data_IF_717572081063
#
_entry.id   IF_717572081063
#
_cell.length_a   1.000
_cell.length_b   1.000
_cell.length_c   1.000
_cell.angle_alpha   90.00
_cell.angle_beta   90.00
_cell.angle_gamma   90.00
#
_symmetry.space_group_name_H-M   'P 1'
#
loop_
_entity.id
_entity.type
_entity.pdbx_description
1 polymer ?
#
# COMPACT_ATOMS: atom_id res chain seq x y z
N UNK A 1 -42.19 -26.07 -4.10
CA UNK A 1 -40.69 -26.68 -4.62
C UNK A 1 -40.56 -25.70 -5.87
N UNK A 2 -39.70 -24.71 -5.34
CA UNK A 2 -39.11 -23.57 -6.37
C UNK A 2 -37.47 -23.36 -5.48
N UNK A 3 -36.70 -24.19 -6.15
CA UNK A 3 -35.27 -24.50 -5.71
C UNK A 3 -34.82 -22.55 -6.54
N UNK A 4 -34.68 -22.04 -5.63
CA UNK A 4 -33.86 -20.98 -5.61
C UNK A 4 -32.12 -21.62 -6.09
N UNK A 5 -31.62 -21.47 -7.00
CA UNK A 5 -30.23 -21.98 -7.58
C UNK A 5 -29.74 -20.67 -7.06
N UNK A 6 -28.75 -20.31 -5.91
CA UNK A 6 -27.46 -19.32 -5.62
C UNK A 6 -26.97 -19.46 -7.00
N UNK A 7 -27.10 -18.47 -7.17
CA UNK A 7 -25.86 -17.87 -8.24
C UNK A 7 -24.79 -17.32 -7.45
N UNK A 8 -23.43 -18.05 -7.40
CA UNK A 8 -22.15 -18.10 -6.98
C UNK A 8 -22.14 -16.79 -7.54
N UNK A 9 -21.93 -15.91 -7.36
CA UNK A 9 -21.10 -14.71 -8.10
C UNK A 9 -19.75 -14.44 -6.74
N UNK A 10 -19.29 -15.58 -6.76
CA UNK A 10 -17.57 -15.63 -5.84
C UNK A 10 -17.15 -14.40 -6.66
N UNK A 11 -17.24 -12.95 -6.01
CA UNK A 11 -16.50 -11.91 -6.09
C UNK A 11 -14.75 -12.77 -6.21
N UNK A 12 -14.64 -12.67 -7.15
CA UNK A 12 -12.97 -13.16 -7.44
C UNK A 12 -11.87 -12.18 -6.55
N UNK A 13 -11.16 -12.61 -5.55
CA UNK A 13 -10.98 -11.55 -4.33
C UNK A 13 -9.73 -11.01 -4.89
N UNK A 14 -9.45 -9.83 -3.99
CA UNK A 14 -7.60 -9.44 -4.10
C UNK A 14 -7.18 -10.73 -3.76
N UNK A 15 -7.36 -11.53 -3.17
CA UNK A 15 -6.15 -12.38 -2.96
C UNK A 15 -5.69 -13.54 -4.06
N UNK A 16 -6.49 -13.80 -5.13
CA UNK A 16 -5.80 -14.56 -6.36
C UNK A 16 -5.20 -13.85 -7.29
N UNK A 17 -4.90 -11.89 -7.39
CA UNK A 17 -4.39 -11.52 -7.84
C UNK A 17 -2.95 -11.36 -7.13
N UNK A 18 -2.99 -11.82 -6.13
CA UNK A 18 -1.72 -11.72 -5.01
C UNK A 18 -0.44 -13.12 -5.58
N UNK A 19 0.85 -12.53 -6.11
CA UNK A 19 2.08 -13.61 -5.69
C UNK A 19 2.11 -13.97 -4.64
N UNK A 20 1.97 -15.84 -4.50
CA UNK A 20 2.31 -16.44 -3.19
C UNK A 20 3.83 -16.67 -3.26
N UNK A 21 4.69 -16.32 -4.49
CA UNK A 21 6.54 -16.54 -4.23
C UNK A 21 7.10 -15.67 -4.58
N UNK A 22 8.32 -15.50 -4.33
CA UNK A 22 8.94 -14.30 -4.72
C UNK A 22 9.00 -14.43 -6.12
N UNK A 23 9.13 -15.06 -7.16
CA UNK A 23 8.79 -15.45 -8.33
C UNK A 23 8.16 -14.43 -8.94
N UNK A 24 7.04 -15.03 -8.78
CA UNK A 24 5.68 -14.44 -9.00
C UNK A 24 5.59 -13.04 -9.01
N UNK A 25 5.99 -12.54 -7.98
CA UNK A 25 6.54 -11.05 -7.36
C UNK A 25 7.33 -10.11 -8.58
N UNK A 26 6.20 -9.78 -9.38
CA UNK A 26 6.76 -8.64 -10.62
C UNK A 26 7.51 -7.28 -10.04
N UNK A 27 7.84 -7.20 -10.82
CA UNK A 27 8.93 -5.97 -10.61
C UNK A 27 9.56 -5.82 -9.42
N UNK A 28 10.69 -4.76 -8.84
CA UNK A 28 11.43 -4.71 -7.49
C UNK A 28 12.43 -5.66 -7.85
N UNK A 29 13.59 -5.96 -8.91
CA UNK A 29 14.44 -7.02 -8.79
C UNK A 29 15.40 -6.97 -8.10
N UNK A 30 15.95 -5.66 -7.30
CA UNK A 30 17.23 -6.03 -6.06
C UNK A 30 16.53 -6.20 -5.00
N UNK A 31 14.95 -5.75 -4.39
CA UNK A 31 14.58 -5.83 -3.13
C UNK A 31 14.76 -7.32 -3.43
N UNK A 32 14.22 -7.99 -4.67
CA UNK A 32 14.24 -9.48 -4.56
C UNK A 32 15.24 -10.29 -4.30
N UNK A 33 16.12 -10.02 -5.22
CA UNK A 33 17.72 -10.09 -5.00
C UNK A 33 17.82 -10.54 -3.78
N UNK A 34 17.83 -9.16 -3.07
CA UNK A 34 18.28 -9.06 -1.71
C UNK A 34 17.40 -10.07 -0.70
N UNK A 35 16.31 -10.01 -0.78
CA UNK A 35 15.05 -10.91 -0.23
C UNK A 35 15.63 -12.26 -0.07
N UNK A 36 15.66 -12.37 -0.80
CA UNK A 36 16.06 -13.92 -1.91
C UNK A 36 17.01 -14.46 -0.74
N UNK A 37 18.57 -13.88 -0.84
CA UNK A 37 19.61 -14.39 0.04
C UNK A 37 19.18 -14.06 1.05
N UNK A 38 18.94 -13.47 2.01
CA UNK A 38 18.28 -13.16 3.05
C UNK A 38 17.52 -14.49 3.73
N UNK A 39 16.61 -14.58 3.14
CA UNK A 39 16.16 -16.13 3.45
C UNK A 39 16.50 -17.40 3.38
N UNK A 40 17.25 -17.45 2.23
CA UNK A 40 18.15 -18.74 1.91
C UNK A 40 19.35 -19.05 2.84
N UNK A 41 19.79 -17.56 3.34
CA UNK A 41 20.65 -17.31 4.41
C UNK A 41 20.22 -18.16 5.75
N UNK A 42 18.93 -17.59 5.95
CA UNK A 42 18.71 -18.05 7.25
C UNK A 42 18.02 -19.97 7.22
N UNK A 43 17.41 -19.81 6.03
CA UNK A 43 16.71 -21.44 5.94
C UNK A 43 18.65 -22.13 5.92
N UNK A 44 19.35 -21.69 5.41
CA UNK A 44 20.81 -22.69 5.33
C UNK A 44 21.77 -22.82 6.62
N UNK A 45 20.88 -21.73 7.70
CA UNK A 45 21.66 -22.08 8.71
C UNK A 45 20.57 -22.75 9.67
N UNK A 46 19.37 -22.54 9.45
CA UNK A 46 17.89 -23.65 10.49
C UNK A 46 17.87 -22.58 11.41
N UNK A 47 17.71 -20.95 11.45
CA UNK A 47 17.54 -20.38 12.23
C UNK A 47 16.29 -19.21 11.18
N UNK A 48 15.14 -19.14 12.39
CA UNK A 48 14.29 -17.79 11.94
C UNK A 48 14.67 -16.45 11.34
N UNK A 49 14.91 -16.33 10.31
CA UNK A 49 15.68 -14.97 10.23
C UNK A 49 15.34 -13.78 10.70
N UNK A 50 16.01 -12.73 10.93
CA UNK A 50 16.02 -11.56 11.38
C UNK A 50 15.00 -10.76 11.07
N UNK A 51 14.32 -9.81 12.03
CA UNK A 51 13.06 -9.08 11.74
C UNK A 51 13.16 -8.00 10.92
N UNK A 52 12.33 -7.96 9.76
CA UNK A 52 12.38 -7.44 8.54
C UNK A 52 11.34 -5.70 8.35
N UNK A 53 11.77 -4.61 8.07
CA UNK A 53 10.98 -3.85 8.16
C UNK A 53 10.78 -3.40 6.43
N UNK A 54 9.32 -3.21 6.00
CA UNK A 54 9.24 -2.93 4.47
C UNK A 54 8.45 -1.16 4.83
N UNK A 55 9.02 -0.84 3.91
CA UNK A 55 9.17 0.75 3.78
C UNK A 55 8.48 1.09 2.29
N UNK A 56 7.55 2.12 2.39
CA UNK A 56 7.08 2.04 1.03
C UNK A 56 5.57 3.21 1.10
N UNK A 57 5.82 3.44 -0.32
CA UNK A 57 3.84 4.02 -0.78
C UNK A 57 3.09 3.20 -0.41
N UNK A 58 1.65 3.53 -0.49
CA UNK A 58 0.95 2.16 0.01
C UNK A 58 -0.01 1.66 -1.43
N UNK A 59 -0.03 0.22 -1.51
CA UNK A 59 -0.52 -0.03 -2.62
C UNK A 59 0.26 -0.70 -3.20
N UNK A 60 1.89 -0.79 -2.86
CA UNK A 60 3.24 -1.46 -3.41
C UNK A 60 3.64 -3.06 -3.56
N UNK A 61 2.73 -3.38 -2.47
CA UNK A 61 2.55 -5.42 -2.48
C UNK A 61 3.21 -5.17 -1.38
N UNK A 62 3.60 -4.35 0.35
CA UNK A 62 4.28 -4.53 0.86
C UNK A 62 3.53 -6.12 1.80
N UNK A 63 2.33 -6.00 2.70
CA UNK A 63 1.48 -6.73 2.73
C UNK A 63 1.54 -7.91 1.97
N UNK A 64 1.57 -8.35 0.16
CA UNK A 64 1.87 -9.38 -0.44
C UNK A 64 3.45 -10.01 -0.38
N UNK A 65 4.36 -8.93 0.05
CA UNK A 65 5.83 -9.44 0.47
C UNK A 65 5.53 -10.08 1.08
N UNK A 66 5.60 -9.88 2.78
CA UNK A 66 5.04 -10.22 4.10
C UNK A 66 4.66 -11.60 3.87
N UNK A 67 3.18 -11.93 3.37
CA UNK A 67 2.81 -13.27 2.98
C UNK A 67 3.86 -14.18 2.40
N UNK A 68 4.47 -13.38 1.41
CA UNK A 68 5.26 -14.47 0.68
C UNK A 68 6.78 -15.04 1.31
N UNK A 69 7.39 -13.97 2.42
CA UNK A 69 8.41 -14.49 3.44
C UNK A 69 7.76 -15.33 4.06
N UNK A 70 6.70 -15.72 4.34
CA UNK A 70 5.64 -16.53 5.65
C UNK A 70 6.05 -17.79 4.54
N UNK A 71 5.08 -17.76 3.18
CA UNK A 71 5.10 -18.90 2.07
C UNK A 71 6.81 -19.87 2.20
N UNK A 72 7.32 -18.71 1.81
CA UNK A 72 8.91 -18.67 1.28
C UNK A 72 9.26 -19.78 2.53
N UNK A 73 9.47 -19.22 3.88
CA UNK A 73 10.00 -20.08 5.03
C UNK A 73 9.07 -21.24 5.11
N UNK A 74 7.33 -21.50 4.97
CA UNK A 74 7.18 -22.49 5.10
C UNK A 74 6.10 -22.24 6.71
N UNK A 75 5.94 -20.98 7.10
CA UNK A 75 5.39 -20.64 8.31
C UNK A 75 4.20 -20.28 8.51
N UNK A 76 3.47 -20.24 9.53
CA UNK A 76 2.53 -19.62 9.38
C UNK A 76 2.75 -18.01 9.69
N UNK A 77 1.83 -17.68 8.79
CA UNK A 77 1.77 -15.55 9.54
C UNK A 77 0.39 -15.38 10.49
N UNK A 78 1.03 -14.51 10.95
CA UNK A 78 -0.36 -13.34 11.96
C UNK A 78 -0.30 -12.48 11.32
N UNK A 79 -1.36 -11.60 10.70
CA UNK A 79 -1.69 -10.53 10.24
C UNK A 79 -2.13 -9.27 11.73
N UNK A 80 -1.55 -8.94 12.10
CA UNK A 80 -2.44 -7.53 12.55
C UNK A 80 -1.78 -5.64 11.84
N UNK A 81 -2.27 -4.74 12.72
CA UNK A 81 -1.71 -3.53 12.33
C UNK A 81 -1.96 -2.59 13.49
N UNK A 82 -0.67 -1.82 13.12
CA UNK A 82 -0.54 -1.00 14.44
C UNK A 82 -2.26 0.02 14.87
N UNK A 83 -3.19 0.30 14.38
CA UNK A 83 -3.95 0.88 14.75
C UNK A 83 -5.38 0.01 15.18
N UNK A 84 -4.73 -1.74 15.25
CA UNK A 84 -5.32 -2.62 15.73
C UNK A 84 -5.32 -3.02 17.25
N UNK A 85 -3.72 -2.58 17.59
CA UNK A 85 -3.12 -2.80 18.72
C UNK A 85 -3.48 -1.23 19.35
N UNK A 86 -4.45 -1.63 21.30
CA UNK A 86 -5.13 -0.11 21.55
C UNK A 86 -4.17 -0.37 22.70
N UNK A 87 -3.96 -1.45 23.23
CA UNK A 87 -2.95 -1.21 24.41
C UNK A 87 -1.89 -2.52 24.19
N UNK A 88 -0.93 -2.42 25.21
CA UNK A 88 0.43 -3.53 25.22
C UNK A 88 -0.11 -4.81 25.71
N UNK A 89 -1.78 -4.97 26.50
CA UNK A 89 -2.17 -6.27 26.18
C UNK A 89 -2.52 -7.45 24.61
N UNK A 90 -2.95 -6.48 24.48
CA UNK A 90 -3.56 -7.08 23.17
C UNK A 90 -2.69 -7.76 21.92
N UNK A 91 -1.13 -6.93 22.04
CA UNK A 91 0.30 -7.22 21.62
C UNK A 91 0.44 -8.38 22.11
N UNK A 92 0.80 -8.36 23.09
CA UNK A 92 1.55 -9.39 24.67
C UNK A 92 0.60 -10.76 24.36
N UNK A 93 -0.47 -10.62 24.12
CA UNK A 93 -1.60 -11.75 23.69
C UNK A 93 -0.95 -12.32 22.62
N UNK A 94 -1.00 -11.77 21.29
CA UNK A 94 -0.55 -12.19 19.80
C UNK A 94 0.40 -12.39 19.88
N UNK A 95 1.21 -12.17 20.80
CA UNK A 95 3.13 -12.84 20.81
C UNK A 95 3.00 -14.06 21.74
N UNK A 96 2.37 -13.66 22.69
CA UNK A 96 2.46 -15.34 23.43
C UNK A 96 1.54 -16.40 22.71
N UNK A 97 0.73 -16.65 21.87
CA UNK A 97 0.11 -17.63 20.94
C UNK A 97 1.24 -17.83 20.12
N UNK A 98 2.44 -17.04 19.71
CA UNK A 98 3.21 -17.40 18.73
C UNK A 98 4.10 -19.20 18.71
N UNK A 99 4.05 -19.51 17.59
CA UNK A 99 5.20 -20.83 17.52
C UNK A 99 6.28 -20.17 16.93
N UNK A 100 7.19 -21.04 17.51
CA UNK A 100 8.39 -21.22 16.69
C UNK A 100 8.88 -21.33 15.32
N UNK A 101 9.68 -19.81 14.87
CA UNK A 101 9.22 -19.56 13.55
C UNK A 101 8.43 -18.92 12.99
N UNK A 102 7.09 -18.68 13.24
CA UNK A 102 6.30 -17.98 12.64
C UNK A 102 6.48 -16.36 12.28
N UNK A 103 5.74 -15.96 11.31
CA UNK A 103 5.82 -14.21 10.91
C UNK A 103 4.71 -12.94 11.77
N UNK A 104 5.10 -12.59 12.47
CA UNK A 104 4.17 -11.90 13.00
C UNK A 104 4.32 -10.46 11.84
N UNK A 105 3.58 -10.25 11.29
CA UNK A 105 2.92 -8.81 10.31
C UNK A 105 2.82 -8.04 10.84
N UNK A 106 3.12 -6.39 11.20
CA UNK A 106 2.41 -5.59 11.48
C UNK A 106 2.27 -4.40 10.22
N UNK A 107 1.11 -4.47 9.58
CA UNK A 107 1.05 -3.03 8.98
C UNK A 107 0.63 -2.07 9.13
N UNK A 108 1.02 -0.65 9.37
CA UNK A 108 1.00 0.71 9.84
C UNK A 108 1.95 0.50 11.38
N UNK A 109 2.67 -0.10 11.46
CA UNK A 109 3.59 -0.35 12.34
C UNK A 109 4.31 0.74 13.61
N UNK A 110 4.34 1.92 12.61
CA UNK A 110 4.42 3.52 13.18
C UNK A 110 3.35 4.14 13.99
N UNK A 111 1.84 3.31 14.08
CA UNK A 111 1.12 3.83 14.39
C UNK A 111 0.61 3.14 15.89
N UNK A 112 1.69 1.98 16.59
CA UNK A 112 1.47 1.60 17.57
C UNK A 112 1.18 2.53 18.72
N UNK A 113 0.73 2.22 19.93
CA UNK A 113 0.81 2.56 20.64
C UNK A 113 2.17 3.13 21.62
N UNK A 114 2.54 3.77 21.97
CA UNK A 114 4.24 3.57 22.97
C UNK A 114 3.98 2.34 23.92
N UNK A 115 2.98 2.09 24.91
CA UNK A 115 3.56 0.77 25.60
C UNK A 115 2.86 -0.66 24.87
N UNK A 116 3.00 -0.38 23.69
CA UNK A 116 2.83 -1.64 22.62
C UNK A 116 4.51 -1.92 22.00
N UNK A 117 4.44 -0.53 22.03
CA UNK A 117 5.79 -0.89 21.22
C UNK A 117 6.68 -1.31 22.08
N UNK A 118 7.49 -0.62 22.92
CA UNK A 118 8.05 -0.66 24.14
C UNK A 118 8.03 -2.09 24.61
N UNK A 119 7.04 -2.83 24.26
CA UNK A 119 6.92 -3.87 24.50
C UNK A 119 7.57 -4.74 23.50
N UNK A 120 7.23 -4.73 22.13
CA UNK A 120 7.90 -5.00 21.09
C UNK A 120 9.11 -5.04 20.86
N UNK A 121 9.64 -3.84 21.36
CA UNK A 121 11.27 -3.71 21.35
C UNK A 121 11.65 -5.26 22.37
N UNK A 122 11.16 -5.02 23.94
CA UNK A 122 11.93 -6.05 24.53
C UNK A 122 11.66 -7.77 23.37
N UNK A 123 10.48 -7.81 23.13
CA UNK A 123 10.01 -9.24 22.62
C UNK A 123 10.67 -9.29 21.64
N UNK A 124 11.20 -8.38 20.63
CA UNK A 124 12.30 -8.29 19.52
C UNK A 124 13.78 -9.06 20.26
N UNK A 125 14.41 -8.25 21.00
CA UNK A 125 15.82 -8.07 21.62
C UNK A 125 15.39 -9.51 22.33
N UNK A 126 14.86 -9.62 23.50
CA UNK A 126 15.27 -10.97 24.32
C UNK A 126 14.18 -11.63 24.12
N UNK A 127 13.36 -12.40 23.70
CA UNK A 127 12.50 -12.85 23.01
C UNK A 127 11.25 -13.00 24.62
N UNK A 128 11.03 -12.32 25.57
CA UNK A 128 10.09 -12.49 26.56
C UNK A 128 9.24 -11.09 26.37
N UNK A 129 8.02 -10.92 27.11
CA UNK A 129 6.78 -10.35 27.58
C UNK A 129 6.89 -10.70 28.90
N UNK A 130 6.29 -9.64 29.81
CA UNK A 130 5.90 -9.48 30.63
C UNK A 130 4.49 -9.26 30.85
N UNK A 131 3.51 -10.55 31.62
CA UNK A 131 1.98 -10.23 31.33
C UNK A 131 1.59 -10.24 32.76
N UNK A 132 0.90 -9.25 32.99
CA UNK A 132 0.38 -8.81 34.23
C UNK A 132 -1.27 -9.86 34.32
N UNK A 133 -0.62 -10.45 35.47
CA UNK A 133 -1.86 -11.44 36.03
C UNK A 133 -2.22 -10.91 37.58
N UNK A 134 -3.70 -10.87 37.34
CA UNK A 134 -4.57 -9.78 38.51
C UNK A 134 -5.26 -9.11 38.13
N UNK A 135 -5.85 -8.10 39.11
CA UNK A 135 -6.22 -7.11 39.09
C UNK A 135 -6.23 -5.94 40.37
N UNK A 136 -5.57 -5.17 39.90
CA UNK A 136 -5.81 -3.77 40.73
C UNK A 136 -4.45 -3.56 41.59
N UNK A 137 -3.69 -3.51 42.99
CA UNK A 137 -2.73 -3.91 43.94
C UNK A 137 -2.12 -4.41 43.95
N UNK A 138 -2.99 -5.87 43.77
CA UNK A 138 -2.16 -7.21 44.34
C UNK A 138 -1.94 -7.81 42.52
N UNK A 139 -1.64 -7.47 41.57
CA UNK A 139 -1.65 -7.92 40.34
C UNK A 139 0.19 -7.69 40.29
N UNK A 140 0.90 -8.69 39.41
CA UNK A 140 1.82 -9.32 39.40
C UNK A 140 2.39 -9.87 38.15
N UNK A 141 3.47 -9.24 37.72
CA UNK A 141 4.29 -9.38 36.49
C UNK A 141 4.75 -10.84 36.70
N UNK A 142 4.59 -11.05 35.66
CA UNK A 142 4.87 -12.62 35.19
C UNK A 142 5.75 -12.46 33.77
N UNK A 143 7.09 -13.00 33.76
CA UNK A 143 7.72 -12.62 33.09
C UNK A 143 7.56 -14.13 31.98
N UNK A 144 7.13 -14.18 30.67
CA UNK A 144 7.26 -15.07 29.91
C UNK A 144 7.66 -14.96 28.78
N UNK A 145 8.64 -16.37 28.48
CA UNK A 145 9.50 -16.45 27.39
C UNK A 145 8.81 -16.39 26.22
N UNK A 146 9.04 -16.30 25.06
CA UNK A 146 8.57 -16.52 23.65
C UNK A 146 9.73 -17.41 22.88
N UNK A 147 8.60 -18.40 22.00
CA UNK A 147 9.52 -18.93 21.10
C UNK A 147 10.23 -17.54 20.07
N UNK A 148 10.97 -18.07 19.08
CA UNK A 148 11.79 -17.30 18.32
C UNK A 148 10.90 -16.98 17.40
N UNK A 149 10.71 -16.05 16.63
CA UNK A 149 9.55 -15.46 15.50
C UNK A 149 10.24 -14.32 14.30
N UNK A 150 9.83 -13.91 13.52
CA UNK A 150 9.87 -13.44 12.67
C UNK A 150 9.06 -12.01 12.94
N UNK A 151 9.37 -10.80 13.33
CA UNK A 151 8.39 -9.56 12.54
C UNK A 151 8.56 -8.94 11.39
N UNK A 152 7.64 -8.88 11.00
CA UNK A 152 7.51 -8.39 9.33
C UNK A 152 6.68 -6.98 9.65
N UNK A 153 7.54 -5.85 9.51
CA UNK A 153 6.70 -4.26 10.00
C UNK A 153 6.34 -3.78 8.79
N UNK A 154 5.63 -2.94 8.52
CA UNK A 154 5.12 -2.60 7.16
C UNK A 154 5.00 -1.20 7.61
N UNK A 155 5.63 0.12 6.65
CA UNK A 155 5.53 1.71 6.99
C UNK A 155 5.16 2.04 5.98
N UNK A 156 4.50 3.45 5.89
CA UNK A 156 4.46 4.65 4.74
C UNK A 156 5.94 5.43 5.01
N UNK A 157 6.41 5.54 6.05
CA UNK A 157 7.62 6.11 6.47
C UNK A 157 8.45 6.15 7.63
N UNK A 158 9.78 5.19 6.96
CA UNK A 158 10.57 4.70 8.10
C UNK A 158 10.74 5.62 9.07
N UNK A 159 11.13 7.05 9.17
CA UNK A 159 11.52 7.87 9.84
C UNK A 159 10.46 8.33 11.12
N UNK A 160 8.98 7.65 10.82
CA UNK A 160 8.14 7.95 11.96
C UNK A 160 8.27 6.63 13.38
N UNK A 161 9.49 5.17 12.82
CA UNK A 161 9.38 4.59 13.70
C UNK A 161 10.17 5.32 14.77
N UNK A 162 10.31 4.98 16.26
CA UNK A 162 11.73 5.40 17.10
C UNK A 162 12.80 4.47 16.82
N UNK A 163 13.87 5.26 16.99
CA UNK A 163 15.11 4.75 17.02
C UNK A 163 15.67 3.17 17.19
N UNK A 164 15.11 3.53 18.72
CA UNK A 164 15.47 2.15 19.13
C UNK A 164 14.79 0.48 18.55
N UNK A 165 13.56 1.09 18.24
CA UNK A 165 12.72 -0.16 17.58
C UNK A 165 13.00 -0.23 15.82
N UNK A 166 13.96 0.82 15.51
CA UNK A 166 14.06 0.96 14.09
C UNK A 166 15.41 -0.28 13.93
N UNK A 167 16.51 -0.23 15.01
CA UNK A 167 17.57 -0.53 14.86
C UNK A 167 17.41 -1.72 15.30
N UNK A 168 15.84 -2.94 15.78
CA UNK A 168 15.80 -3.83 15.28
C UNK A 168 15.74 -5.30 14.32
N UNK A 169 15.31 -4.44 13.32
CA UNK A 169 15.20 -4.75 12.05
C UNK A 169 16.81 -5.39 11.44
N UNK A 170 16.52 -6.53 10.84
CA UNK A 170 18.45 -6.57 10.67
C UNK A 170 17.76 -6.80 8.88
N UNK A 171 16.67 -6.39 8.43
CA UNK A 171 16.78 -6.27 6.87
C UNK A 171 15.35 -5.04 6.53
N UNK A 172 16.12 -3.76 5.92
CA UNK A 172 14.84 -3.18 5.40
C UNK A 172 14.89 -2.96 4.18
N UNK A 173 13.73 -3.13 3.73
CA UNK A 173 13.45 -3.19 2.28
C UNK A 173 12.51 -1.68 1.88
N UNK A 174 12.66 -1.29 0.65
CA UNK A 174 12.59 0.32 0.48
C UNK A 174 11.57 -0.45 -0.80
N UNK A 175 10.41 -0.17 -1.29
CA UNK A 175 9.77 -0.54 -2.12
C UNK A 175 9.08 1.06 -2.77
N UNK A 176 9.80 1.45 -4.08
CA UNK A 176 9.33 2.03 -4.77
C UNK A 176 7.92 1.76 -5.75
N UNK A 177 7.64 3.19 -6.68
CA UNK A 177 7.01 2.86 -7.70
C UNK A 177 7.16 2.57 -9.07
N UNK A 178 6.63 1.07 -8.92
CA UNK A 178 6.84 0.67 -10.36
C UNK A 178 6.74 1.20 -11.64
N UNK A 179 7.99 1.42 -12.68
CA UNK A 179 8.25 1.67 -13.90
C UNK A 179 6.91 1.00 -14.85
N UNK A 180 6.42 1.56 -15.86
CA UNK A 180 5.44 1.54 -16.78
C UNK A 180 5.22 -0.20 -17.30
N UNK A 181 6.71 -0.31 -17.58
CA UNK A 181 7.19 -1.65 -18.40
C UNK A 181 6.93 -2.85 -17.27
N UNK A 182 7.10 -2.48 -15.79
CA UNK A 182 6.81 -3.44 -14.95
C UNK A 182 5.28 -3.70 -14.87
N UNK A 183 4.68 -2.70 -14.77
CA UNK A 183 3.01 -2.38 -14.47
C UNK A 183 2.49 -3.45 -15.80
N UNK A 184 3.13 -3.07 -16.72
CA UNK A 184 2.41 -3.95 -18.21
C UNK A 184 2.50 -4.81 -17.93
N UNK A 185 3.30 -5.77 -17.38
CA UNK A 185 4.03 -7.30 -17.32
C UNK A 185 3.24 -7.42 -16.09
N UNK A 186 3.28 -7.05 -14.97
CA UNK A 186 1.83 -7.48 -13.72
C UNK A 186 0.42 -7.11 -14.19
N UNK A 187 0.23 -6.21 -15.15
CA UNK A 187 -1.36 -5.79 -15.77
C UNK A 187 -1.60 -7.24 -16.53
N UNK A 188 -0.54 -8.03 -17.13
CA UNK A 188 -0.54 -8.70 -18.52
C UNK A 188 -1.07 -10.27 -17.01
N UNK A 189 -0.19 -10.37 -16.34
CA UNK A 189 -0.17 -11.60 -15.65
C UNK A 189 -1.34 -11.16 -14.49
N UNK A 190 -2.14 -10.45 -14.30
CA UNK A 190 -3.51 -10.01 -13.76
C UNK A 190 -4.33 -10.31 -14.19
N UNK A 191 -4.01 -10.28 -16.00
CA UNK A 191 -5.24 -10.58 -16.87
C UNK A 191 -5.62 -12.06 -17.29
N UNK A 192 -4.57 -12.44 -17.75
CA UNK A 192 -4.48 -13.82 -17.61
C UNK A 192 -5.32 -14.45 -16.05
N UNK A 193 -4.78 -14.42 -14.98
CA UNK A 193 -5.64 -14.83 -13.77
C UNK A 193 -6.71 -14.49 -14.15
N UNK A 194 -7.26 -13.68 -14.40
CA UNK A 194 -8.54 -12.82 -14.28
C UNK A 194 -9.33 -13.62 -15.49
N UNK A 195 -8.98 -14.26 -16.09
CA UNK A 195 -9.46 -14.85 -17.50
C UNK A 195 -9.92 -13.83 -18.85
N UNK A 196 -9.17 -12.49 -18.62
CA UNK A 196 -9.38 -11.43 -19.72
C UNK A 196 -8.34 -11.52 -20.56
N UNK A 197 -8.35 -11.49 -22.26
CA UNK A 197 -7.28 -11.34 -23.19
C UNK A 197 -6.88 -9.57 -23.37
N UNK A 198 -6.09 -9.38 -23.23
CA UNK A 198 -5.71 -7.59 -23.24
C UNK A 198 -4.64 -7.74 -24.72
N UNK A 199 -5.32 -6.63 -25.70
CA UNK A 199 -4.77 -7.40 -27.16
C UNK A 199 -4.03 -5.42 -27.64
N UNK A 200 -3.02 -5.58 -28.26
CA UNK A 200 -2.58 -4.42 -28.73
C UNK A 200 -1.87 -3.56 -27.50
N UNK A 201 -2.51 -2.08 -27.10
CA UNK A 201 -1.08 -1.28 -26.13
C UNK A 201 -2.64 -1.07 -24.88
N UNK A 202 -3.48 -2.36 -24.96
CA UNK A 202 -4.12 -2.38 -23.75
C UNK A 202 -3.37 -2.27 -22.25
N UNK A 203 -2.62 -2.94 -21.93
CA UNK A 203 -1.88 -3.31 -20.81
C UNK A 203 -0.69 -2.18 -20.40
N UNK A 204 -0.33 -1.42 -21.49
CA UNK A 204 0.38 -0.11 -21.68
C UNK A 204 -0.56 0.61 -21.09
N UNK A 205 -2.07 1.16 -21.89
CA UNK A 205 -2.12 2.04 -21.83
C UNK A 205 -3.08 2.10 -20.28
N UNK A 206 -3.10 0.91 -19.65
CA UNK A 206 -3.51 0.65 -17.85
C UNK A 206 -2.54 0.66 -17.31
N UNK A 207 -1.58 0.43 -17.50
CA UNK A 207 0.06 1.00 -16.96
C UNK A 207 -0.07 2.54 -16.73
N UNK A 208 0.49 3.14 -18.38
CA UNK A 208 0.08 4.52 -17.78
C UNK A 208 -0.67 5.26 -16.75
N UNK A 209 -2.03 5.00 -16.15
CA UNK A 209 -2.89 5.44 -15.48
C UNK A 209 -2.99 4.65 -14.49
N UNK A 210 -2.15 4.05 -13.85
CA UNK A 210 -1.61 2.85 -12.70
C UNK A 210 -1.07 3.71 -11.37
N UNK A 211 -0.18 5.18 -11.67
CA UNK A 211 0.56 5.71 -10.60
C UNK A 211 1.31 5.09 -10.33
N UNK A 212 2.12 4.29 -10.82
CA UNK A 212 3.17 3.64 -10.53
C UNK A 212 2.91 2.68 -9.34
N UNK A 213 1.67 2.10 -9.42
CA UNK A 213 1.07 1.24 -8.12
C UNK A 213 0.43 -0.03 -8.54
N UNK A 214 0.78 -1.40 -7.77
CA UNK A 214 0.24 -2.50 -8.53
C UNK A 214 -1.11 -2.86 -8.16
N UNK A 215 -1.42 -2.01 -6.61
CA UNK A 215 -3.22 -1.91 -6.26
C UNK A 215 -3.97 -0.93 -7.29
N UNK A 216 -3.37 -0.08 -7.87
CA UNK A 216 -4.50 0.62 -8.57
C UNK A 216 -4.28 -0.12 -10.39
N UNK A 217 -3.46 -0.60 -10.79
CA UNK A 217 -3.50 -1.43 -11.91
C UNK A 217 -3.85 -2.33 -11.64
N UNK A 218 -4.39 -3.25 -10.70
CA UNK A 218 -5.15 -4.60 -10.79
C UNK A 218 -6.79 -3.52 -10.49
N UNK A 219 -7.07 -2.46 -9.37
CA UNK A 219 -8.28 -1.68 -9.67
C UNK A 219 -9.15 -1.86 -10.89
N UNK A 220 -7.83 -1.00 -11.65
CA UNK A 220 -8.34 -0.67 -13.00
C UNK A 220 -8.78 -1.73 -14.28
N UNK A 221 -7.68 -2.44 -14.48
CA UNK A 221 -7.96 -4.42 -14.84
C UNK A 221 -9.44 -4.85 -14.47
N UNK A 222 -9.58 -4.65 -13.21
CA UNK A 222 -11.23 -5.18 -12.84
C UNK A 222 -12.10 -4.30 -13.41
N UNK A 223 -12.15 -2.82 -13.44
CA UNK A 223 -12.82 -2.27 -14.08
C UNK A 223 -13.23 -1.98 -15.48
N UNK A 224 -12.20 -2.36 -16.48
CA UNK A 224 -12.02 -2.59 -17.66
C UNK A 224 -12.63 -3.97 -17.73
N UNK A 225 -12.21 -4.85 -17.15
CA UNK A 225 -12.81 -6.36 -17.48
C UNK A 225 -14.51 -6.32 -17.47
N UNK A 226 -14.92 -5.32 -16.40
CA UNK A 226 -16.50 -5.34 -15.99
C UNK A 226 -17.19 -4.86 -17.24
N UNK A 227 -16.64 -3.58 -17.23
CA UNK A 227 -16.69 -2.87 -18.78
C UNK A 227 -17.19 -3.82 -20.16
N UNK A 228 -15.76 -4.33 -20.15
CA UNK A 228 -15.88 -5.57 -21.21
C UNK A 228 -16.78 -6.83 -21.05
N UNK A 229 -16.67 -7.12 -20.27
CA UNK A 229 -18.26 -8.45 -20.17
C UNK A 229 -19.65 -7.54 -20.29
N UNK A 230 -19.74 -6.25 -19.62
CA UNK A 230 -21.18 -5.95 -19.89
C UNK A 230 -21.30 -5.60 -21.47
N UNK A 231 -20.21 -4.94 -22.22
CA UNK A 231 -20.56 -5.27 -23.39
C UNK A 231 -20.24 -6.04 -24.75
N UNK A 232 -19.90 -7.47 -24.20
CA UNK A 232 -19.62 -8.68 -24.57
C UNK A 232 -18.83 -8.63 -25.59
N UNK A 233 -17.32 -8.61 -25.14
CA UNK A 233 -16.42 -7.85 -25.56
C UNK A 233 -15.65 -9.66 -25.44
N UNK A 234 -14.92 -10.25 -26.51
CA UNK A 234 -14.03 -11.44 -26.50
C UNK A 234 -12.59 -10.79 -26.05
N UNK A 235 -12.06 -9.47 -26.82
CA UNK A 235 -11.04 -8.97 -25.75
C UNK A 235 -10.76 -7.68 -25.40
N UNK A 236 -9.77 -7.26 -24.81
CA UNK A 236 -9.98 -5.32 -24.77
C UNK A 236 -8.48 -5.02 -25.14
N UNK A 237 -8.89 -4.22 -26.03
CA UNK A 237 -7.80 -3.36 -26.69
C UNK A 237 -7.84 -1.92 -26.40
N UNK A 238 -6.62 -1.22 -26.56
CA UNK A 238 -6.46 0.51 -26.47
C UNK A 238 -7.56 1.24 -26.26
N UNK A 239 -8.48 1.02 -27.66
CA UNK A 239 -10.18 2.14 -27.35
C UNK A 239 -10.98 1.46 -25.67
N UNK A 240 -10.95 0.39 -25.95
CA UNK A 240 -11.80 -0.41 -25.12
C UNK A 240 -11.45 0.14 -23.65
N UNK A 241 -10.32 0.16 -23.03
CA UNK A 241 -9.34 0.71 -21.91
C UNK A 241 -9.96 2.61 -21.89
N UNK A 242 -9.70 2.66 -23.06
CA UNK A 242 -9.53 4.58 -22.81
C UNK A 242 -11.54 5.03 -22.52
N UNK A 243 -12.46 4.28 -22.78
CA UNK A 243 -13.54 4.24 -22.93
C UNK A 243 -14.20 3.86 -21.56
N UNK A 244 -13.75 2.65 -21.13
CA UNK A 244 -14.05 2.61 -20.09
C UNK A 244 -13.43 3.18 -18.76
N UNK A 245 -12.48 3.33 -18.59
CA UNK A 245 -11.84 4.50 -17.92
C UNK A 245 -12.44 5.49 -17.46
N UNK A 246 -12.05 6.31 -18.96
CA UNK A 246 -13.92 7.34 -18.83
C UNK A 246 -14.83 7.67 -18.47
N UNK A 247 -16.04 6.29 -18.52
CA UNK A 247 -16.31 6.15 -17.62
C UNK A 247 -16.49 6.12 -15.85
N UNK A 248 -15.17 5.63 -15.63
CA UNK A 248 -14.89 6.15 -14.34
C UNK A 248 -14.35 7.21 -13.78
N UNK A 249 -14.21 8.11 -14.95
CA UNK A 249 -13.41 9.82 -14.75
C UNK A 249 -11.96 8.95 -14.38
N UNK A 250 -11.78 8.44 -14.93
CA UNK A 250 -9.81 8.82 -15.03
C UNK A 250 -9.78 8.98 -16.32
N UNK A 251 -8.45 10.15 -16.26
CA UNK A 251 -8.02 11.09 -17.36
C UNK A 251 -6.86 10.34 -17.95
N UNK A 252 -6.26 10.61 -18.74
CA UNK A 252 -5.34 10.41 -19.49
C UNK A 252 -3.82 10.06 -18.52
N UNK A 253 -3.69 10.76 -17.19
CA UNK A 253 -2.05 10.93 -16.80
C UNK A 253 -3.05 10.22 -15.48
N UNK A 254 -4.00 9.33 -15.11
CA UNK A 254 -4.60 8.51 -14.16
C UNK A 254 -5.26 9.32 -13.17
N UNK A 255 -5.50 10.84 -13.28
CA UNK A 255 -5.57 11.34 -12.20
C UNK A 255 -7.30 10.90 -12.03
N UNK A 256 -7.79 10.88 -11.05
CA UNK A 256 -9.18 10.55 -10.28
C UNK A 256 -10.36 11.48 -10.16
N UNK A 257 -11.82 11.38 -9.99
CA UNK A 257 -12.33 12.56 -9.81
C UNK A 257 -12.00 13.49 -8.74
N UNK A 258 -11.37 12.99 -7.91
CA UNK A 258 -11.01 13.89 -6.46
C UNK A 258 -9.58 14.70 -6.74
N UNK A 259 -9.02 13.98 -7.53
CA UNK A 259 -7.63 14.80 -8.02
C UNK A 259 -7.98 15.98 -9.05
N UNK A 260 -8.67 15.53 -9.71
CA UNK A 260 -9.42 16.38 -10.64
C UNK A 260 -10.06 17.74 -10.10
N UNK A 261 -10.96 17.34 -9.03
CA UNK A 261 -11.58 18.17 -8.10
C UNK A 261 -10.60 19.13 -7.30
N UNK A 262 -9.43 18.63 -6.96
CA UNK A 262 -8.33 19.08 -6.05
C UNK A 262 -8.03 20.57 -7.10
N UNK A 263 -7.52 19.82 -7.92
CA UNK A 263 -7.17 20.68 -8.97
C UNK A 263 -7.54 21.95 -9.62
N UNK A 264 -9.09 21.42 -9.68
CA UNK A 264 -10.09 22.47 -10.30
C UNK A 264 -10.20 23.65 -8.74
N UNK A 265 -10.23 23.19 -8.28
CA UNK A 265 -10.41 23.99 -6.80
C UNK A 265 -9.02 25.17 -6.46
N UNK A 266 -8.23 24.50 -6.82
CA UNK A 266 -6.93 25.12 -6.34
C UNK A 266 -6.75 26.41 -7.67
N UNK A 267 -7.16 25.94 -9.06
CA UNK A 267 -6.41 26.61 -9.91
C UNK A 267 -7.63 27.30 -10.33
N UNK A 268 -8.99 27.44 -9.86
CA UNK A 268 -10.43 27.89 -10.35
C UNK A 268 -10.73 28.71 -9.46
N UNK A 269 -10.71 28.55 -8.30
CA UNK A 269 -10.97 29.20 -6.68
C UNK A 269 -9.79 29.82 -6.26
N UNK A 270 -8.91 28.90 -5.89
CA UNK A 270 -7.25 29.64 -5.49
C UNK A 270 -6.55 30.48 -6.54
N UNK A 271 -7.32 30.72 -7.48
CA UNK A 271 -6.00 31.35 -8.41
C UNK A 271 -4.87 30.90 -9.10
N UNK A 272 -4.33 29.65 -8.27
CA UNK A 272 -3.42 28.78 -8.41
C UNK A 272 -2.84 28.68 -6.83
N UNK A 273 -3.22 29.04 -5.59
CA UNK A 273 -3.05 28.94 -4.30
C UNK A 273 -1.91 30.45 -3.96
N UNK A 274 -1.16 30.09 -2.98
CA UNK A 274 -1.55 29.26 -2.14
C UNK A 274 -2.70 29.06 -0.79
N UNK A 275 -3.15 27.76 -0.97
CA UNK A 275 -4.19 27.67 0.15
C UNK A 275 -4.06 26.49 0.58
N UNK A 276 -4.83 26.32 2.08
CA UNK A 276 -4.50 25.74 3.48
C UNK A 276 -5.05 24.14 3.11
N UNK A 277 -4.55 23.47 3.28
CA UNK A 277 -5.18 21.92 3.32
C UNK A 277 -6.71 21.77 4.07
N UNK A 278 -6.86 22.41 5.07
CA UNK A 278 -8.57 22.49 5.41
C UNK A 278 -9.12 23.61 4.89
N UNK A 279 -9.01 24.51 4.10
CA UNK A 279 -9.99 24.84 2.72
C UNK A 279 -9.97 24.73 1.46
N UNK A 280 -8.82 23.52 0.97
CA UNK A 280 -8.62 23.02 0.11
C UNK A 280 -10.04 21.48 0.38
N UNK A 281 -9.61 21.12 1.25
CA UNK A 281 -10.63 20.02 1.56
C UNK A 281 -12.00 20.36 1.56
N UNK A 282 -12.41 21.50 2.36
CA UNK A 282 -14.28 22.01 2.62
C UNK A 282 -14.48 22.05 1.19
N UNK A 283 -13.35 22.44 0.17
CA UNK A 283 -14.03 23.03 -1.09
C UNK A 283 -14.66 21.66 -2.37
N UNK A 284 -13.24 20.51 -1.88
CA UNK A 284 -13.88 19.23 -2.38
C UNK A 284 -14.66 18.59 -1.55
N UNK A 285 -15.51 19.05 -0.45
CA UNK A 285 -16.20 17.89 0.40
C UNK A 285 -15.11 16.53 0.91
N UNK A 286 -14.08 16.85 0.95
CA UNK A 286 -13.61 15.77 1.57
C UNK A 286 -12.94 16.09 2.85
N UNK A 287 -12.55 15.33 3.63
CA UNK A 287 -11.18 15.08 5.24
C UNK A 287 -10.00 15.54 4.14
N UNK A 288 -9.74 16.26 5.67
CA UNK A 288 -7.93 16.78 5.00
C UNK A 288 -7.23 15.70 5.01
N UNK A 289 -7.34 14.91 5.69
CA UNK A 289 -6.22 13.44 5.98
C UNK A 289 -6.72 12.92 4.75
N UNK A 290 -8.08 12.46 3.93
CA UNK A 290 -8.01 12.08 2.48
C UNK A 290 -6.97 12.44 1.51
N UNK A 291 -7.28 13.93 1.38
CA UNK A 291 -6.84 14.97 0.22
C UNK A 291 -5.51 14.83 0.77
N UNK A 292 -4.59 14.51 2.05
CA UNK A 292 -3.19 14.99 2.28
C UNK A 292 -2.74 13.46 1.99
N UNK A 293 -3.28 12.14 1.99
CA UNK A 293 -2.52 10.85 2.18
C UNK A 293 -3.16 10.11 0.86
N UNK A 294 -4.16 10.50 0.26
CA UNK A 294 -5.00 10.49 -0.90
C UNK A 294 -4.29 10.85 -2.41
N UNK A 295 -4.45 11.65 -2.26
CA UNK A 295 -4.53 12.65 -3.41
C UNK A 295 -3.18 13.18 -3.72
N UNK A 296 -3.01 14.21 -2.65
CA UNK A 296 -1.31 15.31 -2.82
C UNK A 296 -0.06 14.35 -3.18
N UNK A 297 -0.11 12.99 -2.68
CA UNK A 297 1.38 12.26 -2.82
C UNK A 297 1.41 12.30 -4.35
N UNK A 298 0.66 12.00 -5.24
CA UNK A 298 0.64 11.50 -6.27
C UNK A 298 0.37 12.83 -7.30
N UNK A 299 0.18 14.02 -6.87
CA UNK A 299 -0.22 15.18 -7.09
C UNK A 299 1.31 15.74 -7.24
N UNK A 300 1.99 15.34 -5.95
CA UNK A 300 3.25 16.40 -5.81
C UNK A 300 4.37 15.84 -6.94
N UNK A 301 4.17 14.36 -6.70
CA UNK A 301 5.03 13.69 -7.67
C UNK A 301 4.88 13.49 -8.49
N UNK A 302 3.77 13.57 -9.82
CA UNK A 302 3.74 14.26 -11.17
C UNK A 302 3.96 15.67 -11.32
N UNK A 303 4.17 16.32 -10.07
CA UNK A 303 4.74 17.79 -10.64
C UNK A 303 3.50 19.00 -10.52
N UNK A 304 1.93 18.23 -10.37
CA UNK A 304 0.65 19.33 -10.47
C UNK A 304 0.68 20.12 -9.37
N UNK A 305 1.57 19.85 -8.33
CA UNK A 305 1.32 20.53 -6.83
C UNK A 305 2.40 20.38 -6.19
N UNK A 306 2.78 21.61 -5.29
CA UNK A 306 3.88 21.84 -4.82
C UNK A 306 3.43 22.17 -3.29
N UNK A 307 3.81 21.96 -2.34
CA UNK A 307 3.64 22.41 -0.69
C UNK A 307 4.36 23.29 -0.53
N UNK A 308 4.07 24.24 -0.05
CA UNK A 308 4.77 25.23 0.73
C UNK A 308 4.64 25.96 2.34
N UNK A 309 5.57 26.41 2.99
CA UNK A 309 4.70 26.84 4.05
C UNK A 309 3.55 27.73 4.26
N UNK A 310 3.14 28.18 2.96
CA UNK A 310 1.99 28.97 3.15
C UNK A 310 0.75 28.30 2.39
N UNK A 311 0.68 26.92 1.68
CA UNK A 311 -0.27 26.56 1.56
C UNK A 311 0.08 25.14 0.31
N UNK A 312 -0.89 25.21 -0.26
CA UNK A 312 -0.43 24.17 -1.59
C UNK A 312 -0.52 25.18 -3.07
N UNK A 313 -0.14 25.02 -3.83
CA UNK A 313 0.24 25.95 -5.02
C UNK A 313 -0.07 24.78 -6.25
N UNK A 314 -0.40 25.08 -7.29
CA UNK A 314 -0.83 24.60 -8.23
C UNK A 314 0.26 24.42 -9.75
N UNK A 315 1.07 24.03 -9.92
CA UNK A 315 2.35 24.49 -10.99
C UNK A 315 1.55 24.73 -12.27
N UNK A 316 2.47 25.58 -13.23
CA UNK A 316 1.95 25.17 -14.51
C UNK A 316 1.28 24.08 -15.21
N UNK A 317 2.02 22.77 -14.69
CA UNK A 317 1.41 21.33 -15.24
C UNK A 317 -0.03 21.46 -14.79
N UNK A 318 -0.15 21.81 -14.11
CA UNK A 318 -2.10 21.76 -13.75
C UNK A 318 -3.12 22.56 -14.02
N UNK A 319 -2.27 23.73 -14.81
CA UNK A 319 -3.39 24.86 -15.80
C UNK A 319 -3.79 24.09 -16.38
N UNK A 320 -2.28 24.02 -17.46
CA UNK A 320 -2.15 23.48 -18.92
C UNK A 320 -3.32 21.97 -19.09
N UNK A 321 -2.64 21.20 -18.08
CA UNK A 321 -3.52 19.83 -18.01
C UNK A 321 -5.21 20.19 -17.53
N UNK A 322 -5.53 21.49 -17.20
CA UNK A 322 -7.19 21.85 -16.87
C UNK A 322 -7.53 22.26 -18.21
N UNK A 323 -6.53 22.96 -19.02
CA UNK A 323 -6.95 23.49 -20.48
C UNK A 323 -6.65 24.78 -20.26
N UNK A 324 -6.18 25.56 -18.83
CA UNK A 324 -6.26 26.82 -18.96
C UNK A 324 -4.66 27.61 -18.96
N UNK A 325 -4.43 28.53 -19.29
CA UNK A 325 -3.39 29.20 -19.29
C UNK A 325 -2.72 29.75 -17.98
N UNK A 326 -1.83 29.57 -17.58
CA UNK A 326 -1.11 30.11 -16.08
C UNK A 326 -0.84 31.10 -16.24
N UNK A 327 -1.06 31.93 -15.34
CA UNK A 327 -0.29 33.17 -14.85
C UNK A 327 1.01 33.35 -15.21
N UNK A 328 0.97 34.62 -15.82
CA UNK A 328 2.75 34.70 -16.14
C UNK A 328 4.00 34.23 -14.51
N UNK A 329 3.13 34.75 -13.64
CA UNK A 329 4.16 34.54 -12.26
C UNK A 329 4.06 33.64 -11.54
N UNK A 330 3.61 32.60 -11.90
CA UNK A 330 3.10 31.23 -11.26
C UNK A 330 4.66 30.44 -10.58
N UNK A 331 5.79 30.85 -11.31
CA UNK A 331 7.05 31.10 -10.62
C UNK A 331 7.67 31.75 -9.26
N UNK A 332 6.71 32.77 -9.10
CA UNK A 332 6.56 33.85 -7.77
C UNK A 332 5.62 33.37 -6.79
N UNK A 333 4.74 32.15 -7.18
CA UNK A 333 4.50 32.15 -5.81
C UNK A 333 4.92 30.68 -4.81
N UNK A 334 6.00 30.86 -5.34
CA UNK A 334 6.84 29.67 -4.55
C UNK A 334 7.70 30.39 -3.66
#
# INVERSE_FOLDING_TARGET
MVSSSSLSNEQLSDEELRPHALEGFIGQPVLKAQLQLFLDAAKKRDVPPDHMLLAGPPGLGKTTLAMIVANELQVPIRITSGPAIQHAGDLASILSALDTGEVLFIDEIHRLPRAAEELLYIAMEDFRVDVMVGKGPGASSIPLTLPRFTVVGATTREGMLPSPLRARFGFTAHLDFYPHEELEKLIERSAQVLGIKLKDQAAKELSLRSRGTPRIANRLLRRVRDWAVVHDLDYVNHDAVVEALALYQIDTQGLDRLDIAVLKAMVCQFNGGPVGLNNLAAMVGEEAETVETVCEPYLVREGFLIRTPKGRVATVKAWEHLGLEAPRNVSELF
#
